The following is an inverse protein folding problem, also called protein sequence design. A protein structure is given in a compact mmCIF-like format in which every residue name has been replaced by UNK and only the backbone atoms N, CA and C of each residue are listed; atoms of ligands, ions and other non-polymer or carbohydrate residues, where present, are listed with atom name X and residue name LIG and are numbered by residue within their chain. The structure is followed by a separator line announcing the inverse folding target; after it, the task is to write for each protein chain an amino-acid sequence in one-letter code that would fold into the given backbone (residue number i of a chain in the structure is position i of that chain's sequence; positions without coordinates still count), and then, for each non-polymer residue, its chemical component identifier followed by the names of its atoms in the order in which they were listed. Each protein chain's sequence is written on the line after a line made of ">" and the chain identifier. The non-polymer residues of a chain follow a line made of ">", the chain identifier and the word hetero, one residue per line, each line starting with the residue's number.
data_IF_351251411081
#
_entry.id   IF_351251411081
#
_cell.length_a   1.000
_cell.length_b   1.000
_cell.length_c   1.000
_cell.angle_alpha   90.00
_cell.angle_beta   90.00
_cell.angle_gamma   90.00
#
_symmetry.space_group_name_H-M   'P 1'
#
loop_
_entity.id
_entity.type
_entity.pdbx_description
1 polymer ?
#
# COMPACT_ATOMS: atom_id res chain seq x y z
N UNK A 1 27.89 -0.08 -2.43
CA UNK A 1 27.16 -0.85 -1.90
C UNK A 1 26.66 -2.28 -2.55
N UNK A 2 26.52 -2.69 -1.29
CA UNK A 2 25.97 -4.53 -1.59
C UNK A 2 24.94 -4.55 -2.38
N UNK A 3 24.68 -5.13 -3.35
CA UNK A 3 23.66 -5.46 -4.07
C UNK A 3 22.98 -6.51 -3.37
N UNK A 4 21.92 -6.38 -2.65
CA UNK A 4 21.06 -7.63 -2.00
C UNK A 4 20.43 -8.26 -2.95
N UNK A 5 20.60 -9.54 -2.90
CA UNK A 5 19.58 -10.65 -3.74
C UNK A 5 18.05 -10.35 -3.25
N UNK A 6 17.11 -10.05 -4.16
CA UNK A 6 16.19 -9.70 -3.88
C UNK A 6 14.91 -10.61 -4.83
N UNK A 7 14.31 -11.25 -4.32
CA UNK A 7 13.26 -12.40 -4.53
C UNK A 7 12.10 -11.68 -4.62
N UNK A 8 11.35 -11.63 -6.13
CA UNK A 8 10.60 -11.06 -6.60
C UNK A 8 9.60 -12.04 -7.15
N UNK A 9 8.15 -12.26 -6.48
CA UNK A 9 6.91 -12.99 -6.86
C UNK A 9 5.82 -11.68 -7.40
N UNK A 10 5.21 -12.31 -8.59
CA UNK A 10 4.10 -11.57 -9.68
C UNK A 10 4.48 -10.59 -10.43
N UNK A 11 4.26 -9.57 -10.83
CA UNK A 11 4.46 -8.80 -12.13
C UNK A 11 5.68 -8.07 -11.69
N UNK A 12 6.81 -8.28 -12.27
CA UNK A 12 7.94 -7.56 -11.80
C UNK A 12 8.32 -6.28 -12.66
N UNK A 13 7.23 -6.12 -13.62
CA UNK A 13 7.22 -4.59 -13.87
C UNK A 13 6.94 -3.86 -13.35
N UNK A 14 5.85 -4.14 -12.18
CA UNK A 14 5.07 -3.52 -11.19
C UNK A 14 6.20 -1.95 -10.78
N UNK A 15 7.15 -1.95 -10.53
CA UNK A 15 7.91 -1.25 -9.86
C UNK A 15 8.63 -0.04 -10.84
N UNK A 16 8.83 -0.13 -12.20
CA UNK A 16 8.70 0.34 -13.26
C UNK A 16 8.18 2.00 -13.37
N UNK A 17 7.23 1.77 -12.96
CA UNK A 17 5.96 2.54 -13.04
C UNK A 17 6.02 3.38 -11.01
N UNK A 18 5.57 5.02 -11.28
CA UNK A 18 5.40 5.42 -10.08
C UNK A 18 4.37 4.56 -8.91
N UNK A 19 5.11 4.54 -7.73
CA UNK A 19 4.24 4.16 -6.74
C UNK A 19 4.40 5.31 -5.14
N UNK A 20 3.11 4.87 -4.66
CA UNK A 20 3.17 5.33 -3.48
C UNK A 20 3.67 4.64 -2.00
N UNK A 21 4.39 4.69 -1.74
CA UNK A 21 4.01 4.39 -0.07
C UNK A 21 3.61 4.43 0.86
N UNK A 22 2.53 3.38 1.40
CA UNK A 22 1.73 3.51 2.87
C UNK A 22 2.39 2.91 3.97
N UNK A 23 2.69 4.11 5.17
CA UNK A 23 3.11 3.49 6.47
C UNK A 23 2.51 4.50 7.06
N UNK A 24 2.30 3.41 8.36
CA UNK A 24 1.24 3.76 9.80
C UNK A 24 2.16 3.05 10.87
N UNK A 25 1.88 3.58 12.00
CA UNK A 25 1.96 3.26 13.31
C UNK A 25 1.01 2.05 13.49
N UNK A 26 1.87 1.46 14.59
CA UNK A 26 0.63 0.23 14.84
C UNK A 26 0.09 0.87 16.18
N UNK A 27 -0.06 2.18 16.73
CA UNK A 27 -0.63 3.14 17.32
C UNK A 27 -1.14 4.07 16.41
N UNK A 28 -2.24 4.38 15.69
CA UNK A 28 -2.83 5.36 15.25
C UNK A 28 -3.97 5.94 15.62
N UNK A 29 -3.77 7.43 15.78
CA UNK A 29 -4.71 8.21 16.68
C UNK A 29 -6.61 8.00 16.07
N UNK A 30 -7.47 7.91 16.60
CA UNK A 30 -8.73 7.73 15.85
C UNK A 30 -9.02 8.89 15.09
N UNK A 31 -8.63 9.78 15.62
CA UNK A 31 -8.88 11.47 14.58
C UNK A 31 -8.25 10.96 12.95
N UNK A 32 -7.43 10.10 12.86
CA UNK A 32 -6.72 10.06 11.43
C UNK A 32 -6.88 8.47 10.54
N UNK A 33 -8.07 7.76 11.71
CA UNK A 33 -8.94 6.69 11.45
C UNK A 33 -9.69 6.84 10.11
N UNK A 34 -10.37 7.85 9.71
CA UNK A 34 -11.45 8.12 8.56
C UNK A 34 -10.80 8.64 7.39
N UNK A 35 -9.70 9.48 7.84
CA UNK A 35 -8.78 10.16 6.50
C UNK A 35 -7.86 9.12 6.36
N UNK A 36 -7.52 7.96 6.47
CA UNK A 36 -6.51 7.26 6.03
C UNK A 36 -7.50 6.07 5.21
N UNK A 37 -9.27 6.12 5.56
CA UNK A 37 -9.92 4.99 4.78
C UNK A 37 -9.89 6.08 3.69
N UNK A 38 -10.42 7.11 3.78
CA UNK A 38 -10.61 8.31 2.27
C UNK A 38 -9.68 8.22 1.20
N UNK A 39 -8.54 8.31 1.54
CA UNK A 39 -7.38 8.25 1.65
C UNK A 39 -7.11 7.13 0.42
N UNK A 40 -7.10 5.49 1.23
CA UNK A 40 -7.32 4.81 0.73
C UNK A 40 -8.05 4.04 -0.05
N UNK A 41 -9.33 5.05 -0.35
CA UNK A 41 -10.27 4.83 -1.09
C UNK A 41 -10.15 5.73 -2.83
N UNK A 42 -10.06 6.68 -2.32
CA UNK A 42 -9.08 7.67 -3.40
C UNK A 42 -8.03 6.74 -4.47
N UNK A 43 -7.33 6.67 -3.47
CA UNK A 43 -6.30 5.76 -4.30
C UNK A 43 -6.80 4.49 -5.35
N UNK A 44 -7.65 3.78 -4.27
CA UNK A 44 -8.18 2.95 -5.21
C UNK A 44 -9.26 3.19 -6.62
N UNK A 45 -9.56 4.14 -6.15
CA UNK A 45 -10.79 4.79 -7.42
C UNK A 45 -9.55 5.83 -8.50
N UNK A 46 -8.66 6.31 -8.17
CA UNK A 46 -7.51 6.73 -9.33
C UNK A 46 -6.48 5.78 -9.57
N UNK A 47 -6.45 4.27 -9.06
CA UNK A 47 -5.85 3.23 -9.81
C UNK A 47 -4.03 3.54 -9.05
N UNK A 48 -4.23 4.34 -7.71
CA UNK A 48 -2.64 4.67 -7.54
C UNK A 48 -2.11 3.35 -7.23
N UNK A 49 -0.81 2.81 -7.76
CA UNK A 49 -0.30 1.67 -6.92
C UNK A 49 0.57 2.11 -5.75
N UNK A 50 -0.18 1.12 -4.68
CA UNK A 50 0.39 1.22 -3.39
C UNK A 50 1.44 0.55 -3.20
N UNK A 51 2.19 0.59 -1.95
CA UNK A 51 3.50 -0.33 -1.67
C UNK A 51 3.26 0.03 -0.33
N UNK A 52 3.33 -1.00 0.65
CA UNK A 52 3.29 -1.17 2.05
C UNK A 52 3.82 -2.64 2.51
N UNK A 53 4.19 -2.50 3.96
CA UNK A 53 4.34 -4.06 4.72
C UNK A 53 3.55 -4.52 5.35
N UNK A 54 2.39 -3.37 4.93
CA UNK A 54 1.31 -3.87 5.78
C UNK A 54 1.04 -4.74 6.80
N UNK A 55 1.86 -3.79 8.01
CA UNK A 55 2.27 -4.51 9.50
C UNK A 55 1.13 -4.00 10.26
N UNK A 56 0.77 -3.00 10.21
CA UNK A 56 0.00 -2.35 11.34
C UNK A 56 -1.67 -2.57 11.03
N UNK A 57 -2.63 -2.58 11.97
CA UNK A 57 -3.67 -2.46 12.29
C UNK A 57 -4.52 -1.68 10.60
N UNK A 58 -4.23 -0.56 10.84
CA UNK A 58 -4.25 0.54 9.83
C UNK A 58 -3.73 0.42 8.46
N UNK A 59 -2.42 -0.11 8.00
CA UNK A 59 -1.57 -0.76 7.21
C UNK A 59 -3.10 -1.71 6.16
N UNK A 60 -3.42 -2.89 7.10
CA UNK A 60 -3.93 -4.05 6.91
C UNK A 60 -5.42 -3.70 6.04
N UNK A 61 -6.02 -2.64 6.97
CA UNK A 61 -7.12 -1.82 6.70
C UNK A 61 -7.12 -1.26 5.45
N UNK A 62 -6.07 -0.61 4.96
CA UNK A 62 -6.01 0.06 3.75
C UNK A 62 -6.11 -1.36 2.68
N UNK A 63 -4.92 -2.43 2.64
CA UNK A 63 -5.10 -3.39 2.08
C UNK A 63 -6.39 -4.01 1.75
N UNK A 64 -7.01 -4.05 2.52
CA UNK A 64 -8.70 -5.06 2.13
C UNK A 64 -9.32 -4.08 1.21
N UNK A 65 -9.24 -1.93 1.57
CA UNK A 65 -9.63 -1.52 0.65
C UNK A 65 -9.06 -1.16 -0.91
N UNK A 66 -8.02 -1.82 -1.17
CA UNK A 66 -6.90 -1.32 -2.24
C UNK A 66 -7.25 -2.84 -2.75
N UNK A 67 -7.32 -4.05 -2.54
CA UNK A 67 -7.66 -4.65 -2.62
C UNK A 67 -9.14 -5.25 -3.16
N UNK A 68 -9.77 -4.37 -3.47
CA UNK A 68 -10.97 -3.98 -3.94
C UNK A 68 -11.43 -3.80 -5.61
N UNK A 69 -10.04 -3.96 -6.41
CA UNK A 69 -9.67 -3.21 -7.53
C UNK A 69 -9.01 -4.07 -8.11
N UNK A 70 -8.76 -4.11 -9.36
CA UNK A 70 -7.64 -4.68 -10.50
C UNK A 70 -6.33 -3.97 -10.25
N UNK A 71 -6.35 -2.80 -9.01
CA UNK A 71 -5.09 -1.87 -9.10
C UNK A 71 -3.84 -2.76 -9.01
N UNK A 72 -2.58 -2.36 -9.21
CA UNK A 72 -1.43 -3.58 -8.59
C UNK A 72 -1.05 -2.66 -6.88
N UNK A 73 -0.95 -3.60 -5.95
CA UNK A 73 -0.60 -3.57 -5.01
C UNK A 73 0.85 -4.04 -4.62
N UNK A 74 1.80 -3.56 -3.91
CA UNK A 74 2.94 -4.66 -3.68
C UNK A 74 3.56 -4.87 -2.07
N UNK A 75 3.94 -5.67 -2.00
CA UNK A 75 4.14 -5.96 -0.24
C UNK A 75 4.88 -7.21 -0.10
#
# INVERSE_FOLDING_TARGET
>A
MKQADIQVYGGAEIPDHPMVALLCSEKCPGKLILDTYDLAKLFRKQGVTVISGFHSPMEEECLRILLRSPHPVVW
#
